data_IF_909918156265
#
_entry.id   IF_909918156265
#
_cell.length_a   1.000
_cell.length_b   1.000
_cell.length_c   1.000
_cell.angle_alpha   90.00
_cell.angle_beta   90.00
_cell.angle_gamma   90.00
#
_symmetry.space_group_name_H-M   'P 1'
#
loop_
_entity.id
_entity.type
_entity.pdbx_description
1 polymer ?
#
# COMPACT_ATOMS: atom_id res chain seq x y z
N UNK A 1 15.34 -9.93 -54.24
CA UNK A 1 15.86 -9.12 -53.68
C UNK A 1 14.72 -8.52 -53.26
N UNK A 2 13.86 -7.98 -52.22
CA UNK A 2 15.04 -7.40 -51.07
C UNK A 2 13.47 -7.96 -49.91
N UNK A 3 14.36 -8.46 -48.85
CA UNK A 3 14.25 -8.65 -47.61
C UNK A 3 13.94 -7.74 -46.53
N UNK A 4 12.69 -6.62 -46.47
CA UNK A 4 13.26 -5.92 -45.30
C UNK A 4 12.56 -6.28 -43.90
N UNK A 5 13.78 -6.32 -43.09
CA UNK A 5 13.05 -6.84 -41.78
C UNK A 5 13.62 -5.73 -41.11
N UNK A 6 12.33 -5.24 -40.91
CA UNK A 6 11.41 -4.31 -39.64
C UNK A 6 12.38 -4.50 -38.03
N UNK A 7 13.00 -4.33 -37.78
CA UNK A 7 13.50 -4.38 -36.08
C UNK A 7 12.23 -2.86 -35.13
N UNK A 8 11.18 -3.37 -34.66
CA UNK A 8 10.47 -3.10 -33.80
C UNK A 8 10.96 -2.70 -32.59
N UNK A 9 11.44 -1.41 -31.82
CA UNK A 9 11.87 -1.57 -30.48
C UNK A 9 10.54 -1.71 -29.72
N UNK A 10 10.52 -3.06 -29.17
CA UNK A 10 9.08 -2.41 -27.98
C UNK A 10 10.15 -2.20 -26.84
N UNK A 11 9.76 -1.08 -26.28
CA UNK A 11 10.00 -0.56 -24.88
C UNK A 11 9.19 -0.47 -23.68
N UNK A 12 9.56 -2.02 -22.91
CA UNK A 12 8.56 -2.14 -21.95
C UNK A 12 7.85 -0.77 -21.52
N UNK A 13 7.03 -0.79 -20.92
CA UNK A 13 6.01 0.36 -20.75
C UNK A 13 6.36 -0.50 -18.81
N UNK A 14 7.03 0.49 -18.08
CA UNK A 14 7.37 0.69 -16.74
C UNK A 14 5.85 1.19 -15.90
N UNK A 15 5.17 0.50 -15.58
CA UNK A 15 4.06 0.55 -14.66
C UNK A 15 4.01 0.70 -13.67
N UNK A 16 3.82 1.72 -12.87
CA UNK A 16 4.12 2.07 -11.50
C UNK A 16 3.33 1.50 -10.61
N UNK A 17 4.20 0.45 -9.33
CA UNK A 17 3.36 -0.40 -8.78
C UNK A 17 2.35 0.07 -7.69
N UNK A 18 0.89 -0.32 -7.77
CA UNK A 18 0.23 0.15 -7.29
C UNK A 18 -0.56 -0.72 -5.77
N UNK A 19 -0.95 -0.18 -5.13
CA UNK A 19 -1.11 -0.64 -3.59
C UNK A 19 -1.92 -1.96 -3.68
N UNK A 20 -2.52 -2.56 -4.87
CA UNK A 20 -3.57 -3.34 -4.64
C UNK A 20 -1.68 -4.45 -5.21
N UNK A 21 -1.58 -4.37 -6.33
CA UNK A 21 -0.34 -5.09 -6.31
C UNK A 21 0.78 -5.42 -5.54
N UNK A 22 0.87 -4.44 -4.92
CA UNK A 22 2.00 -4.87 -3.99
C UNK A 22 1.87 -4.93 -2.15
N UNK A 23 -0.04 -5.38 -2.56
CA UNK A 23 -0.80 -5.99 -1.17
C UNK A 23 -0.59 -7.78 -1.52
N UNK A 24 -1.27 -7.67 -2.75
CA UNK A 24 -1.10 -9.37 -3.30
C UNK A 24 0.06 -9.82 -3.89
N UNK A 25 1.52 -9.58 -3.86
CA UNK A 25 2.59 -9.77 -4.27
C UNK A 25 3.43 -9.62 -2.58
N UNK A 26 2.74 -9.62 -1.55
CA UNK A 26 3.10 -9.18 -0.31
C UNK A 26 4.15 -8.39 -0.02
N UNK A 27 4.90 -7.43 -0.66
CA UNK A 27 5.26 -6.71 -0.37
C UNK A 27 5.23 -5.97 0.29
N UNK A 28 3.89 -5.61 0.86
CA UNK A 28 3.49 -4.62 2.35
C UNK A 28 2.32 -5.24 2.76
N UNK A 29 1.96 -4.46 4.17
CA UNK A 29 1.35 -5.22 5.35
C UNK A 29 0.34 -3.66 5.77
N UNK A 30 -0.87 -4.02 6.39
CA UNK A 30 -1.81 -3.10 6.86
C UNK A 30 -1.21 -3.76 8.60
N UNK A 31 -1.27 -2.32 9.06
CA UNK A 31 -1.49 -1.97 10.86
C UNK A 31 -3.02 -1.64 11.20
N UNK A 32 -2.77 -1.92 12.59
CA UNK A 32 -3.80 -1.46 13.37
C UNK A 32 -3.89 0.00 13.72
N UNK A 33 -2.57 0.67 13.69
CA UNK A 33 -2.55 2.40 13.55
C UNK A 33 -3.06 2.84 12.12
N UNK A 34 -3.53 2.44 11.30
CA UNK A 34 -3.57 2.96 9.73
C UNK A 34 -2.99 3.46 8.68
N UNK A 35 -1.59 2.53 9.37
CA UNK A 35 -0.68 3.08 8.01
C UNK A 35 -0.13 1.65 7.70
N UNK A 36 0.71 1.30 6.32
CA UNK A 36 1.30 1.01 5.50
C UNK A 36 2.47 0.31 5.85
N UNK A 37 3.22 -0.76 6.03
CA UNK A 37 4.57 -0.70 6.17
C UNK A 37 5.36 -1.80 5.13
N UNK A 38 6.53 -1.57 4.47
CA UNK A 38 6.98 -2.39 3.36
C UNK A 38 7.65 -3.58 4.17
N UNK A 39 7.17 -4.85 3.79
CA UNK A 39 7.70 -5.68 4.27
C UNK A 39 8.77 -6.71 3.18
N UNK A 40 9.03 -5.76 1.41
CA UNK A 40 9.84 -6.11 0.92
C UNK A 40 10.81 -4.65 1.08
N UNK A 41 12.05 -4.74 1.16
CA UNK A 41 13.06 -3.51 1.46
C UNK A 41 13.66 -3.13 -0.02
N UNK A 42 12.94 -2.75 -1.44
CA UNK A 42 13.25 -2.62 -2.20
C UNK A 42 12.77 -0.75 -2.55
N UNK A 43 13.36 -0.07 -3.19
CA UNK A 43 12.77 1.06 -3.72
C UNK A 43 11.32 1.49 -4.12
N UNK A 44 10.70 0.93 -4.46
CA UNK A 44 9.78 0.92 -5.38
C UNK A 44 8.73 0.85 -4.36
N UNK A 45 8.51 -0.35 -3.30
CA UNK A 45 7.55 -0.86 -2.37
C UNK A 45 8.08 0.72 -1.42
N UNK A 46 9.06 1.02 -0.85
CA UNK A 46 9.55 2.37 0.01
C UNK A 46 8.78 3.35 -0.02
N UNK A 47 9.03 3.61 -1.46
CA UNK A 47 8.31 4.97 -2.57
C UNK A 47 6.65 4.49 -2.43
N UNK A 48 6.12 3.69 -2.75
CA UNK A 48 4.56 3.48 -2.65
C UNK A 48 4.41 3.42 -0.73
N UNK A 49 5.11 3.10 0.17
CA UNK A 49 4.58 3.34 1.04
C UNK A 49 4.56 4.44 1.66
N UNK A 50 5.46 4.96 1.04
CA UNK A 50 6.00 6.67 1.70
C UNK A 50 4.68 7.30 1.03
N UNK A 51 4.50 7.48 0.20
CA UNK A 51 3.14 8.01 -0.75
C UNK A 51 1.96 7.82 -0.27
N UNK A 52 1.50 6.30 -0.30
CA UNK A 52 0.16 6.36 0.51
C UNK A 52 -0.23 6.66 1.96
N UNK A 53 0.55 6.48 2.64
CA UNK A 53 0.55 6.87 4.39
C UNK A 53 0.86 8.59 4.12
N UNK A 54 1.18 9.06 3.43
CA UNK A 54 1.11 10.79 3.03
C UNK A 54 -0.07 10.82 2.86
N UNK A 55 -0.39 10.54 1.90
CA UNK A 55 -2.04 10.77 1.38
C UNK A 55 -2.88 10.57 2.74
N UNK A 56 -2.79 9.18 2.91
CA UNK A 56 -3.29 8.84 4.13
C UNK A 56 -3.41 9.73 6.03
N UNK A 57 -1.91 10.51 6.53
CA UNK A 57 -2.03 11.06 6.96
C UNK A 57 -3.05 12.32 6.62
N UNK A 58 -2.94 13.03 5.47
CA UNK A 58 -4.10 14.21 5.41
C UNK A 58 -5.24 13.72 5.18
N UNK A 59 -5.46 12.81 4.64
CA UNK A 59 -7.47 12.38 4.83
C UNK A 59 -7.66 12.11 6.35
N UNK A 60 -6.91 11.35 7.09
CA UNK A 60 -7.30 11.23 8.48
C UNK A 60 -7.15 12.68 9.42
N UNK A 61 -6.16 13.86 9.04
CA UNK A 61 -6.07 14.72 9.18
C UNK A 61 -7.38 15.96 9.32
N UNK A 62 -7.59 15.68 8.15
CA UNK A 62 -9.13 16.03 7.26
C UNK A 62 -10.61 15.79 8.22
N UNK A 63 -10.41 14.51 8.50
CA UNK A 63 -11.97 13.72 9.39
C UNK A 63 -11.65 14.18 10.51
N UNK A 64 -10.30 14.22 10.90
CA UNK A 64 -10.10 14.17 12.50
C UNK A 64 -10.23 15.83 12.74
N UNK A 65 -10.17 17.12 12.00
CA UNK A 65 -10.64 17.84 12.53
C UNK A 65 -11.86 18.27 11.72
N UNK A 66 -12.49 17.70 10.76
CA UNK A 66 -14.48 17.62 10.30
C UNK A 66 -15.13 17.29 11.53
N UNK A 67 -14.54 15.80 12.70
CA UNK A 67 -15.34 15.67 13.44
C UNK A 67 -14.71 15.52 14.81
N UNK A 68 -13.91 16.62 15.08
CA UNK A 68 -13.46 17.04 17.09
C UNK A 68 -12.61 15.78 17.43
N UNK A 69 -11.92 14.83 16.53
CA UNK A 69 -11.19 13.57 17.05
C UNK A 69 -9.78 13.46 16.58
N UNK A 70 -9.21 13.23 17.94
CA UNK A 70 -7.72 13.11 17.60
C UNK A 70 -7.36 12.03 16.60
N UNK A 71 -6.17 12.55 15.46
CA UNK A 71 -5.90 11.79 14.52
C UNK A 71 -5.90 10.78 14.49
N UNK A 72 -4.92 10.21 15.54
CA UNK A 72 -4.58 9.12 15.80
C UNK A 72 -5.83 7.96 16.38
N UNK A 73 -7.04 8.29 16.79
CA UNK A 73 -8.42 7.54 16.93
C UNK A 73 -8.62 7.63 15.77
N UNK A 74 -8.76 8.31 14.45
CA UNK A 74 -9.44 8.05 13.35
C UNK A 74 -7.81 7.33 12.57
N UNK A 75 -6.87 7.48 12.78
CA UNK A 75 -6.04 6.52 12.21
C UNK A 75 -6.05 4.63 12.45
N UNK A 76 -6.57 4.79 14.09
CA UNK A 76 -7.03 3.26 14.35
C UNK A 76 -7.80 2.68 14.16
N UNK A 77 -9.15 3.84 13.89
CA UNK A 77 -10.47 3.06 13.56
C UNK A 77 -10.25 2.55 11.97
N UNK A 78 -9.75 3.30 10.87
CA UNK A 78 -9.30 3.01 9.71
C UNK A 78 -8.27 1.70 9.43
N UNK A 79 -7.27 1.92 10.58
CA UNK A 79 -6.48 0.81 11.02
C UNK A 79 -7.65 -0.37 10.73
N UNK A 80 -8.46 -0.99 12.08
CA UNK A 80 -8.97 -1.72 12.10
C UNK A 80 -9.80 -2.07 10.93
N UNK A 81 -10.64 -1.20 10.12
CA UNK A 81 -11.67 -1.50 8.97
C UNK A 81 -10.17 -2.15 7.99
N UNK A 82 -9.41 -1.54 7.92
CA UNK A 82 -8.40 -1.91 6.49
C UNK A 82 -7.65 -3.60 7.22
N UNK A 83 -7.50 -3.67 8.38
CA UNK A 83 -6.70 -5.39 8.80
C UNK A 83 -8.65 -6.19 8.09
N UNK A 84 -9.52 -5.52 9.04
CA UNK A 84 -10.98 -6.40 8.96
C UNK A 84 -11.32 -6.56 7.56
N UNK A 85 -10.95 -5.69 6.35
CA UNK A 85 -11.63 -5.86 5.25
C UNK A 85 -10.50 -6.39 4.19
N UNK A 86 -8.78 -6.93 5.12
CA UNK A 86 -8.06 -7.14 4.10
C UNK A 86 -8.18 -8.41 3.44
N UNK A 87 -8.21 -8.91 2.21
CA UNK A 87 -8.23 -10.09 1.20
C UNK A 87 -7.35 -11.23 1.31
N UNK A 88 -7.98 -12.55 1.48
CA UNK A 88 -6.93 -13.79 1.61
C UNK A 88 -5.44 -13.71 0.84
N UNK A 89 -4.86 -13.78 1.89
CA UNK A 89 -3.13 -13.97 0.92
C UNK A 89 -2.33 -12.56 0.92
N UNK A 90 -3.35 -11.77 1.68
CA UNK A 90 -2.84 -9.51 2.25
C UNK A 90 -2.26 -10.28 3.53
N UNK A 91 -1.16 -9.57 4.01
CA UNK A 91 -0.67 -9.41 5.24
C UNK A 91 -0.90 -8.22 6.21
N UNK A 92 -1.06 -8.75 7.23
CA UNK A 92 -2.18 -7.45 8.40
C UNK A 92 -1.22 -7.59 9.79
N UNK A 93 -1.18 -6.62 10.63
CA UNK A 93 -0.04 -6.49 12.01
C UNK A 93 -1.25 -7.09 12.99
N UNK A 94 -0.87 -8.44 13.52
CA UNK A 94 -1.99 -8.21 14.88
C UNK A 94 -1.57 -7.54 15.57
N UNK A 95 -2.56 -7.89 16.95
CA UNK A 95 -2.44 -6.90 18.06
C UNK A 95 -1.20 -7.49 19.05
N UNK A 96 -0.52 -8.28 18.99
CA UNK A 96 0.59 -8.90 19.77
C UNK A 96 1.80 -8.40 18.48
N UNK A 97 1.64 -7.27 17.41
CA UNK A 97 2.86 -6.85 16.49
C UNK A 97 3.01 -7.85 15.81
N UNK A 98 3.08 -9.02 15.27
CA UNK A 98 3.49 -10.02 14.73
C UNK A 98 2.65 -9.96 13.41
N UNK A 99 2.86 -10.13 12.29
CA UNK A 99 2.33 -10.49 10.85
C UNK A 99 1.81 -11.63 10.75
N UNK A 100 0.48 -11.38 10.12
CA UNK A 100 -0.75 -12.50 9.84
C UNK A 100 -0.76 -12.50 8.28
N UNK A 101 -0.85 -12.96 7.46
CA UNK A 101 -1.02 -13.45 5.92
C UNK A 101 -3.03 -13.70 6.56
N UNK A 102 -3.88 -13.20 5.88
CA UNK A 102 -5.23 -13.20 5.98
C UNK A 102 -5.79 -14.55 5.22
#
# INVERSE_FOLDING_TARGET
MLWVLTLSLLTPSVWALTLDEARTQGRVGETLNGYLVALKNDAETQKLVLDINHARRASYQQLADSNHLPVDEVAKMAGQKLVEHARPGEYVQGINGKWMRK
#
